data_IF_220534054187
#
_entry.id   IF_220534054187
#
_cell.length_a   1.000
_cell.length_b   1.000
_cell.length_c   1.000
_cell.angle_alpha   90.00
_cell.angle_beta   90.00
_cell.angle_gamma   90.00
#
_symmetry.space_group_name_H-M   'P 1'
#
loop_
_entity.id
_entity.type
_entity.pdbx_description
1 polymer ?
#
# COMPACT_ATOMS: atom_id res chain seq x y z
N UNK A 1 43.98 -33.20 -18.59
CA UNK A 1 42.66 -33.04 -18.00
C UNK A 1 43.10 -32.03 -16.35
N UNK A 2 44.34 -31.36 -16.26
CA UNK A 2 44.56 -30.83 -15.76
C UNK A 2 44.40 -29.62 -15.14
N UNK A 3 44.42 -28.41 -16.50
CA UNK A 3 43.63 -27.03 -16.11
C UNK A 3 42.43 -26.57 -15.88
N UNK A 4 41.29 -27.08 -16.57
CA UNK A 4 39.78 -27.10 -15.79
C UNK A 4 39.79 -27.43 -14.19
N UNK A 5 40.29 -28.13 -13.85
CA UNK A 5 39.90 -28.60 -12.49
C UNK A 5 40.98 -27.20 -11.55
N UNK A 6 41.81 -26.89 -11.94
CA UNK A 6 42.02 -25.75 -11.25
C UNK A 6 41.97 -24.54 -11.40
N UNK A 7 41.41 -24.18 -12.51
CA UNK A 7 40.27 -22.83 -12.73
C UNK A 7 39.39 -22.93 -11.81
N UNK A 8 38.77 -24.14 -11.66
CA UNK A 8 37.27 -23.91 -10.85
C UNK A 8 37.43 -23.83 -9.34
N UNK A 9 38.99 -24.66 -8.72
CA UNK A 9 39.58 -24.37 -7.29
C UNK A 9 39.82 -22.81 -7.40
N UNK A 10 40.53 -22.34 -8.13
CA UNK A 10 40.77 -21.02 -8.07
C UNK A 10 39.39 -20.01 -8.58
N UNK A 11 38.64 -20.45 -8.94
CA UNK A 11 37.15 -19.43 -9.07
C UNK A 11 36.17 -19.51 -7.39
N UNK A 12 36.56 -20.98 -6.91
CA UNK A 12 35.65 -21.40 -5.87
C UNK A 12 36.90 -20.60 -4.47
N UNK A 13 37.71 -20.61 -4.56
CA UNK A 13 38.31 -20.19 -3.69
C UNK A 13 38.78 -18.30 -3.57
N UNK A 14 38.85 -17.57 -4.72
CA UNK A 14 38.22 -16.38 -4.69
C UNK A 14 36.92 -15.70 -4.51
N UNK A 15 35.94 -16.65 -4.71
CA UNK A 15 34.54 -16.31 -3.98
C UNK A 15 34.42 -16.39 -2.42
N UNK A 16 35.37 -17.10 -1.52
CA UNK A 16 35.50 -16.97 -0.23
C UNK A 16 36.50 -15.95 0.12
N UNK A 17 37.29 -15.37 -0.84
CA UNK A 17 37.61 -14.07 -0.11
C UNK A 17 37.10 -12.34 -0.46
N UNK A 18 35.73 -12.63 -0.67
CA UNK A 18 34.92 -11.51 -0.44
C UNK A 18 34.10 -11.29 0.62
N UNK A 19 34.74 -10.09 1.59
CA UNK A 19 34.44 -9.82 2.68
C UNK A 19 32.87 -9.60 2.75
N UNK A 20 31.89 -9.92 3.73
CA UNK A 20 30.61 -10.36 3.75
C UNK A 20 29.50 -8.48 3.65
N UNK A 21 30.46 -7.35 3.18
CA UNK A 21 30.06 -6.49 3.10
C UNK A 21 30.38 -5.32 1.61
N UNK A 22 30.68 -5.93 0.92
CA UNK A 22 30.64 -5.55 -0.70
C UNK A 22 29.32 -4.88 -1.71
N UNK A 23 28.44 -5.09 -0.52
CA UNK A 23 26.80 -4.19 -1.08
C UNK A 23 26.80 -3.10 -0.52
N UNK A 24 27.37 -2.17 -0.66
CA UNK A 24 26.66 -1.13 -0.24
C UNK A 24 26.44 -0.31 -1.36
N UNK A 25 24.24 -0.49 -1.35
CA UNK A 25 23.48 0.08 -1.30
C UNK A 25 23.61 1.53 -0.26
N UNK A 26 23.55 2.33 -1.11
CA UNK A 26 22.83 3.81 -0.44
C UNK A 26 21.33 3.07 -0.16
N UNK A 27 20.78 3.11 1.07
CA UNK A 27 19.26 2.77 0.91
C UNK A 27 19.18 4.13 0.90
N UNK A 28 17.76 4.35 0.06
CA UNK A 28 16.43 5.30 -0.11
C UNK A 28 16.19 4.79 1.68
N UNK A 29 15.99 5.63 2.14
CA UNK A 29 15.12 5.96 3.29
C UNK A 29 13.36 5.85 2.86
N UNK A 30 13.14 4.47 2.61
CA UNK A 30 11.53 3.96 2.69
C UNK A 30 11.02 4.25 3.62
N UNK A 31 9.44 4.98 4.07
CA UNK A 31 9.22 4.64 4.80
C UNK A 31 7.51 5.12 4.94
N UNK A 32 6.59 3.14 4.95
CA UNK A 32 5.24 4.02 4.58
C UNK A 32 4.18 3.48 6.20
N UNK A 33 3.18 4.13 5.95
CA UNK A 33 2.62 4.62 6.87
C UNK A 33 0.76 4.20 7.15
N UNK A 34 0.18 3.34 7.59
CA UNK A 34 -1.08 3.16 7.23
C UNK A 34 -1.69 3.86 8.55
N UNK A 35 -2.37 5.13 8.42
CA UNK A 35 -3.38 5.30 10.03
C UNK A 35 -4.69 6.09 9.35
N UNK A 36 -5.52 5.81 10.55
CA UNK A 36 -6.73 6.52 10.45
C UNK A 36 -6.99 7.55 10.60
N UNK A 37 -8.01 9.11 9.88
CA UNK A 37 -8.22 9.62 9.77
C UNK A 37 -9.71 10.30 10.21
N UNK A 38 -10.15 10.61 11.38
CA UNK A 38 -11.48 10.67 11.88
C UNK A 38 -12.32 11.85 10.98
N UNK A 39 -13.51 11.90 11.37
CA UNK A 39 -14.34 12.65 10.59
C UNK A 39 -14.14 14.17 11.38
N UNK A 40 -14.12 15.20 10.27
CA UNK A 40 -14.13 16.33 10.52
C UNK A 40 -12.21 16.80 11.25
N UNK A 41 -11.47 16.09 11.27
CA UNK A 41 -10.18 16.14 11.65
C UNK A 41 -9.11 16.42 10.17
N UNK A 42 -8.36 16.89 10.99
CA UNK A 42 -7.04 17.52 10.05
C UNK A 42 -5.56 16.83 10.77
N UNK A 43 -4.84 15.81 9.95
CA UNK A 43 -3.57 15.48 10.68
C UNK A 43 -2.62 15.56 10.00
N UNK A 44 -1.26 16.06 10.41
CA UNK A 44 0.05 16.88 10.27
C UNK A 44 1.16 15.83 10.53
N UNK A 45 2.26 15.82 9.68
CA UNK A 45 3.42 15.32 9.96
C UNK A 45 4.28 16.24 9.31
N UNK A 46 5.44 15.94 10.10
CA UNK A 46 6.68 16.71 10.04
C UNK A 46 7.74 16.03 9.71
N UNK A 47 8.47 16.27 8.48
CA UNK A 47 9.84 15.46 8.62
C UNK A 47 11.22 16.66 8.10
N UNK A 48 11.86 16.72 9.16
CA UNK A 48 13.32 17.59 9.02
C UNK A 48 14.10 17.09 7.61
N UNK A 49 14.46 18.08 6.71
CA UNK A 49 15.12 17.44 5.37
C UNK A 49 16.19 18.90 5.35
N UNK A 50 17.11 18.27 4.54
CA UNK A 50 18.44 18.96 4.06
C UNK A 50 18.40 19.51 3.06
N UNK A 51 19.16 20.68 3.08
CA UNK A 51 19.25 21.31 1.46
C UNK A 51 19.40 20.68 0.41
N UNK A 52 18.92 20.50 -0.69
CA UNK A 52 19.28 19.99 -1.76
C UNK A 52 19.15 18.23 -1.71
N UNK A 53 18.28 17.42 -1.05
CA UNK A 53 17.57 16.58 -0.88
C UNK A 53 16.59 16.65 -1.58
N UNK A 54 15.81 15.23 -2.06
CA UNK A 54 14.39 15.18 -2.13
C UNK A 54 13.73 14.59 -1.59
N UNK A 55 12.26 15.23 -1.54
CA UNK A 55 11.18 14.70 -0.72
C UNK A 55 9.94 14.44 -1.35
N UNK A 56 9.68 12.90 -1.51
CA UNK A 56 8.60 12.39 -2.60
C UNK A 56 7.62 11.40 -1.10
N UNK A 57 6.51 12.50 -1.65
CA UNK A 57 5.34 12.02 -0.55
C UNK A 57 4.01 11.17 -1.90
N UNK A 58 3.88 9.98 -1.56
CA UNK A 58 2.86 9.18 -2.34
C UNK A 58 1.79 9.02 -0.99
N UNK A 59 0.67 9.25 -1.62
CA UNK A 59 -0.71 8.41 -0.98
C UNK A 59 -2.04 8.18 -1.83
N UNK A 60 -2.27 7.55 -1.28
CA UNK A 60 -3.63 6.84 -1.36
C UNK A 60 -5.06 6.21 -0.29
N UNK A 61 -5.94 7.01 -0.55
CA UNK A 61 -7.24 6.47 0.32
C UNK A 61 -7.41 5.02 -0.15
N UNK A 62 -7.50 4.08 0.93
CA UNK A 62 -7.69 3.07 1.24
C UNK A 62 -9.14 2.60 1.31
N UNK A 63 -9.69 3.59 2.39
CA UNK A 63 -11.42 3.19 2.96
C UNK A 63 -11.73 4.72 3.44
N UNK A 64 -13.06 4.88 3.27
CA UNK A 64 -14.40 5.71 3.86
C UNK A 64 -14.78 6.22 2.58
N UNK A 65 -16.05 7.12 2.98
CA UNK A 65 -17.34 7.64 1.47
C UNK A 65 -16.33 8.36 1.17
N UNK A 66 -16.39 8.41 -0.14
CA UNK A 66 -16.17 9.56 -1.45
C UNK A 66 -14.76 9.08 -1.79
N UNK A 67 -13.73 8.44 -1.01
CA UNK A 67 -12.48 7.71 -0.85
C UNK A 67 -11.61 8.94 -1.57
N UNK A 68 -11.34 9.97 -1.00
CA UNK A 68 -10.96 11.31 -1.19
C UNK A 68 -10.98 11.96 0.29
N UNK A 69 -9.40 12.70 -0.06
CA UNK A 69 -8.81 13.75 1.03
C UNK A 69 -8.62 14.72 0.21
N UNK A 70 -8.70 16.38 1.35
CA UNK A 70 -7.71 17.19 0.61
C UNK A 70 -6.22 17.14 1.26
N UNK A 71 -4.78 17.29 0.59
CA UNK A 71 -3.69 17.38 0.82
C UNK A 71 -2.90 18.61 0.86
N UNK A 72 -2.08 18.88 1.74
CA UNK A 72 -1.47 19.92 1.68
C UNK A 72 0.23 19.78 2.10
N UNK A 73 1.35 20.50 1.62
CA UNK A 73 2.70 20.32 1.59
C UNK A 73 2.86 21.65 1.35
N UNK A 74 3.47 22.13 2.70
CA UNK A 74 3.99 23.05 3.42
C UNK A 74 5.85 23.28 3.54
N UNK A 75 6.23 24.16 3.01
CA UNK A 75 8.10 24.22 3.01
C UNK A 75 8.20 24.77 4.32
N UNK A 76 9.27 25.11 4.84
CA UNK A 76 9.90 25.17 6.26
C UNK A 76 9.82 26.82 6.43
N UNK A 77 9.67 27.32 5.58
CA UNK A 77 9.18 28.83 5.68
C UNK A 77 7.95 29.00 5.15
N UNK A 78 6.85 28.56 5.38
CA UNK A 78 5.23 28.53 5.89
C UNK A 78 4.97 28.62 4.30
N UNK A 79 5.83 28.38 2.96
CA UNK A 79 4.56 28.19 1.60
C UNK A 79 4.17 27.20 1.50
N UNK A 80 2.97 27.22 0.92
CA UNK A 80 2.40 26.08 0.27
C UNK A 80 2.54 25.30 -1.04
N UNK A 81 4.10 24.83 -0.84
CA UNK A 81 4.01 24.12 -2.05
C UNK A 81 3.26 23.18 -2.83
N UNK A 82 2.38 22.52 -2.18
CA UNK A 82 1.03 21.49 -3.20
C UNK A 82 0.01 21.85 -2.65
N UNK A 83 -1.33 21.54 -2.47
CA UNK A 83 -2.42 21.83 -2.34
C UNK A 83 -3.77 20.80 -3.66
N UNK A 84 -3.91 19.60 -2.99
CA UNK A 84 -4.85 18.96 -3.84
C UNK A 84 -6.21 19.19 -3.00
N UNK A 85 -7.41 19.19 -3.68
CA UNK A 85 -8.76 19.32 -2.96
C UNK A 85 -9.09 17.86 -3.42
N UNK A 86 -9.56 17.39 -2.24
CA UNK A 86 -10.30 16.01 -2.66
C UNK A 86 -10.10 14.56 -3.96
N UNK A 87 -8.67 14.23 -3.43
CA UNK A 87 -8.19 13.09 -4.37
C UNK A 87 -8.09 11.87 -3.78
N UNK A 88 -8.39 11.21 -4.17
CA UNK A 88 -8.30 9.45 -3.90
C UNK A 88 -6.74 9.35 -4.06
N UNK A 89 -5.75 10.07 -4.55
CA UNK A 89 -4.87 9.62 -4.64
C UNK A 89 -3.73 10.45 -5.11
N UNK A 90 -2.14 10.98 -5.20
CA UNK A 90 -1.85 11.63 -5.17
C UNK A 90 0.16 11.69 -5.04
N UNK A 91 0.81 12.17 -5.66
CA UNK A 91 2.52 11.66 -5.58
C UNK A 91 2.98 13.07 -6.21
N UNK A 92 3.78 13.32 -5.13
CA UNK A 92 4.81 14.71 -4.82
C UNK A 92 6.19 14.84 -5.01
N UNK A 93 6.84 15.29 -5.70
CA UNK A 93 8.50 15.17 -5.48
C UNK A 93 9.06 16.47 -5.26
N UNK A 94 9.34 17.03 -4.47
CA UNK A 94 9.96 18.31 -4.42
C UNK A 94 11.39 18.04 -3.42
N UNK A 95 12.33 19.07 -4.04
CA UNK A 95 13.87 19.25 -3.58
C UNK A 95 13.59 20.18 -2.87
N UNK A 96 14.26 19.76 -1.76
CA UNK A 96 13.92 20.52 -0.13
C UNK A 96 15.19 21.52 0.36
N UNK A 97 15.12 22.35 0.62
CA UNK A 97 16.27 23.37 1.37
C UNK A 97 15.84 22.85 2.85
N UNK A 98 16.88 23.50 3.93
CA UNK A 98 16.90 22.83 4.77
C UNK A 98 16.29 23.31 6.20
N UNK A 99 15.32 22.50 6.52
CA UNK A 99 14.45 22.87 7.70
C UNK A 99 13.42 21.40 7.72
N UNK A 100 12.06 22.07 8.39
CA UNK A 100 10.82 20.85 8.77
C UNK A 100 9.81 21.30 7.80
N UNK A 101 9.59 20.25 6.38
CA UNK A 101 8.65 20.14 5.85
C UNK A 101 7.30 19.60 6.86
N UNK A 102 6.23 20.35 6.15
CA UNK A 102 5.07 19.89 7.19
C UNK A 102 3.75 19.26 5.61
N UNK A 103 3.58 18.29 5.67
CA UNK A 103 2.51 17.66 4.70
C UNK A 103 1.09 17.27 5.98
N UNK A 104 -0.15 17.44 5.57
CA UNK A 104 -1.16 17.03 5.79
C UNK A 104 -2.49 16.25 5.05
N UNK A 105 -3.39 15.86 5.99
CA UNK A 105 -4.22 15.11 5.57
C UNK A 105 -5.74 15.51 5.81
N UNK A 106 -6.45 16.02 5.26
CA UNK A 106 -7.12 16.94 5.65
C UNK A 106 -8.64 16.46 5.32
N UNK A 107 -9.10 15.63 6.56
CA UNK A 107 -11.44 15.02 6.18
C UNK A 107 -12.17 16.26 7.47
N UNK A 108 -11.90 17.61 7.29
CA UNK A 108 -12.99 18.20 8.30
C UNK A 108 -13.98 18.47 7.45
N UNK A 109 -13.99 18.12 5.70
CA UNK A 109 -15.31 18.50 5.08
C UNK A 109 -16.15 17.04 5.68
N UNK A 110 -16.00 15.95 5.92
CA UNK A 110 -16.87 14.75 5.94
C UNK A 110 -17.11 14.75 7.53
N UNK A 111 -18.18 14.82 8.12
CA UNK A 111 -18.90 14.90 9.10
C UNK A 111 -19.08 13.96 9.67
N UNK A 112 -19.05 13.09 9.20
CA UNK A 112 -20.01 11.25 10.02
C UNK A 112 -18.42 10.18 8.97
N UNK A 113 -17.79 10.27 8.41
CA UNK A 113 -17.35 9.36 7.82
C UNK A 113 -15.70 9.33 8.31
N UNK A 114 -14.44 8.21 8.94
CA UNK A 114 -13.20 8.23 8.88
C UNK A 114 -13.04 8.23 7.33
N UNK A 115 -11.46 8.35 7.21
CA UNK A 115 -10.64 7.85 6.18
C UNK A 115 -9.92 7.10 6.53
N UNK A 116 -9.23 6.15 5.75
CA UNK A 116 -8.03 5.36 5.57
C UNK A 116 -7.03 5.91 5.00
N UNK A 117 -5.97 6.27 5.46
CA UNK A 117 -5.13 6.81 4.64
C UNK A 117 -3.04 6.05 4.40
N UNK A 118 -3.25 5.11 3.67
CA UNK A 118 -1.81 4.90 3.23
C UNK A 118 -0.87 6.07 2.85
N UNK A 119 0.36 5.79 3.13
CA UNK A 119 1.24 7.04 2.67
C UNK A 119 2.52 6.69 2.67
N UNK A 120 3.51 7.02 1.75
CA UNK A 120 4.96 6.49 1.59
C UNK A 120 5.67 7.93 1.63
N UNK A 121 7.29 7.65 2.05
CA UNK A 121 7.55 8.98 2.13
C UNK A 121 9.23 8.15 2.01
N UNK A 122 9.57 8.94 0.52
CA UNK A 122 10.57 8.22 -0.21
C UNK A 122 11.90 9.85 -0.16
N UNK A 123 12.92 9.15 0.89
CA UNK A 123 13.75 10.29 1.00
C UNK A 123 15.26 9.75 0.38
N UNK A 124 15.22 11.02 -0.42
CA UNK A 124 16.55 11.20 -1.32
C UNK A 124 17.67 11.85 -0.91
N UNK A 125 19.20 11.41 -0.95
CA UNK A 125 20.31 12.51 -0.93
C UNK A 125 20.13 13.50 0.31
N UNK A 126 19.21 12.39 1.24
CA UNK A 126 19.65 13.11 2.67
C UNK A 126 20.79 13.35 3.57
N UNK A 127 21.88 13.15 2.71
CA UNK A 127 23.19 13.38 3.31
C UNK A 127 23.35 12.06 4.69
N UNK A 128 24.72 11.25 4.58
CA UNK A 128 25.41 10.31 5.30
C UNK A 128 25.60 11.00 7.04
N UNK A 129 24.44 10.61 7.41
CA UNK A 129 24.16 10.73 8.64
C UNK A 129 24.20 9.30 9.71
N UNK A 130 24.18 8.43 8.99
CA UNK A 130 24.48 7.12 9.51
C UNK A 130 25.85 6.35 9.14
N UNK A 131 26.45 7.13 7.86
CA UNK A 131 27.45 6.02 7.31
C UNK A 131 29.00 6.63 7.43
N UNK A 132 29.13 8.02 8.41
CA UNK A 132 30.13 8.28 9.31
C UNK A 132 31.11 6.56 10.05
N UNK A 133 30.51 6.15 10.33
CA UNK A 133 31.25 5.01 11.06
C UNK A 133 31.69 4.01 10.18
N UNK A 134 31.00 3.96 9.29
CA UNK A 134 31.69 2.77 8.07
C UNK A 134 32.80 3.73 7.13
N UNK A 135 32.34 5.05 6.54
CA UNK A 135 33.40 5.45 6.12
C UNK A 135 34.66 5.27 6.33
N UNK A 136 34.53 5.66 7.75
CA UNK A 136 35.99 5.14 8.38
C UNK A 136 36.98 4.55 8.03
N UNK A 137 36.51 3.01 7.53
CA UNK A 137 36.96 1.80 7.47
C UNK A 137 37.69 1.74 6.41
N UNK A 138 36.78 2.71 5.26
CA UNK A 138 37.19 2.16 3.34
C UNK A 138 37.77 3.09 2.79
N UNK A 139 38.34 4.34 3.37
CA UNK A 139 39.04 5.15 2.90
C UNK A 139 40.68 4.77 2.04
N UNK A 140 40.82 3.71 2.05
CA UNK A 140 42.34 3.18 1.66
C UNK A 140 42.39 3.03 0.43
N UNK A 141 41.87 2.94 -0.41
CA UNK A 141 42.23 1.92 -1.89
C UNK A 141 41.10 3.19 -3.23
N UNK A 142 42.32 3.99 -3.32
CA UNK A 142 41.86 4.84 -4.79
C UNK A 142 42.07 4.45 -6.06
N UNK A 143 41.78 3.42 -6.46
CA UNK A 143 41.74 2.63 -8.07
C UNK A 143 40.59 1.98 -8.77
N UNK A 144 39.41 2.55 -8.75
CA UNK A 144 38.38 1.10 -9.78
C UNK A 144 37.20 2.02 -9.99
N UNK A 145 37.32 3.39 -10.99
CA UNK A 145 35.90 3.83 -10.66
C UNK A 145 35.46 3.92 -12.61
N UNK A 146 36.08 3.15 -13.27
CA UNK A 146 35.78 3.00 -15.04
C UNK A 146 35.26 2.14 -15.02
N UNK A 147 34.80 1.10 -14.64
CA UNK A 147 33.97 -0.23 -15.09
C UNK A 147 32.71 -0.53 -14.20
N UNK A 148 32.31 0.48 -13.84
CA UNK A 148 31.06 0.56 -12.85
C UNK A 148 29.83 0.67 -13.30
N UNK A 149 29.75 1.53 -13.71
CA UNK A 149 28.66 2.54 -14.71
C UNK A 149 27.47 1.43 -15.23
N UNK A 150 27.87 0.76 -15.90
CA UNK A 150 27.45 -0.18 -17.02
C UNK A 150 26.63 -0.89 -16.25
N UNK A 151 26.77 -1.69 -15.03
CA UNK A 151 26.42 -2.30 -14.18
C UNK A 151 25.60 -1.76 -13.06
N UNK A 152 25.57 -1.09 -12.68
CA UNK A 152 24.51 -0.25 -11.89
C UNK A 152 23.68 0.35 -12.28
N UNK A 153 23.48 0.66 -13.45
CA UNK A 153 22.35 0.24 -14.81
C UNK A 153 21.59 -0.60 -14.66
N UNK A 154 22.40 -1.50 -14.99
CA UNK A 154 20.90 -3.15 -15.29
C UNK A 154 20.47 -3.67 -13.71
N UNK A 155 21.36 -3.02 -12.60
CA UNK A 155 20.76 -3.75 -11.27
C UNK A 155 20.00 -1.83 -10.57
N UNK A 156 19.71 -1.48 -10.98
CA UNK A 156 18.97 -0.23 -10.71
C UNK A 156 17.71 -0.91 -11.46
N UNK A 157 17.52 -0.75 -12.36
CA UNK A 157 16.63 -1.13 -13.40
C UNK A 157 15.51 -2.36 -12.86
N UNK A 158 16.48 -3.49 -12.10
CA UNK A 158 15.95 -5.05 -11.73
C UNK A 158 15.26 -4.64 -10.54
N UNK A 159 16.21 -3.46 -9.61
CA UNK A 159 15.82 -3.20 -8.49
C UNK A 159 14.31 -2.53 -8.41
N UNK A 160 14.17 -1.30 -8.80
CA UNK A 160 13.11 -1.29 -9.82
C UNK A 160 11.82 -1.86 -9.81
N UNK A 161 11.83 -3.13 -11.21
CA UNK A 161 11.48 -3.77 -11.19
C UNK A 161 10.83 -4.60 -10.26
N UNK A 162 11.26 -4.44 -9.49
CA UNK A 162 11.53 -5.45 -8.21
C UNK A 162 10.21 -5.08 -6.92
N UNK A 163 10.81 -3.46 -6.67
CA UNK A 163 10.28 -2.97 -5.95
C UNK A 163 8.46 -2.91 -6.04
N UNK A 164 8.59 -2.37 -7.60
CA UNK A 164 7.02 -2.16 -8.01
C UNK A 164 6.33 -3.30 -7.76
N UNK A 165 6.92 -4.22 -8.33
CA UNK A 165 6.23 -5.73 -8.00
C UNK A 165 5.83 -6.21 -6.86
N UNK A 166 6.68 -5.88 -5.87
CA UNK A 166 6.27 -6.10 -4.16
C UNK A 166 4.99 -5.01 -3.64
N UNK A 167 5.11 -3.72 -4.07
CA UNK A 167 4.12 -2.85 -3.97
C UNK A 167 2.64 -3.36 -4.55
N UNK A 168 2.71 -3.63 -6.01
CA UNK A 168 1.90 -4.08 -6.60
C UNK A 168 1.08 -5.77 -5.73
N UNK A 169 1.77 -6.50 -5.31
CA UNK A 169 1.37 -7.57 -4.72
C UNK A 169 0.92 -7.10 -3.04
N UNK A 170 1.67 -6.45 -2.45
CA UNK A 170 0.38 -5.96 -1.08
C UNK A 170 -0.18 -5.40 -1.15
N UNK A 171 -0.42 -4.27 -2.45
CA UNK A 171 -1.54 -3.96 -2.83
C UNK A 171 -2.74 -4.47 -3.39
N UNK A 172 -2.34 -5.77 -4.21
CA UNK A 172 -3.17 -7.38 -4.59
C UNK A 172 -3.74 -7.49 -3.42
N UNK A 173 -2.76 -7.94 -2.61
CA UNK A 173 -3.15 -8.49 -1.08
C UNK A 173 -4.38 -7.95 -0.35
N UNK A 174 -4.21 -6.24 -0.49
CA UNK A 174 -5.10 -5.53 -0.23
C UNK A 174 -6.74 -5.32 -0.30
N UNK A 175 -6.40 -5.63 -1.52
CA UNK A 175 -7.57 -5.67 -2.61
C UNK A 175 -8.65 -7.06 -2.77
N UNK A 176 -7.66 -8.14 -2.28
CA UNK A 176 -7.94 -9.72 -2.07
C UNK A 176 -8.95 -9.51 -0.38
N UNK A 177 -8.81 -8.90 0.45
CA UNK A 177 -9.18 -8.57 1.38
C UNK A 177 -10.26 -8.12 1.56
N UNK A 178 -10.42 -7.55 1.00
CA UNK A 178 -11.55 -5.99 0.75
C UNK A 178 -12.38 -7.05 0.27
N UNK A 179 -12.56 -7.59 -0.89
CA UNK A 179 -13.20 -8.12 -2.22
C UNK A 179 -14.07 -9.56 -1.31
N UNK A 180 -13.28 -10.10 -0.62
CA UNK A 180 -13.72 -11.33 0.58
C UNK A 180 -14.55 -10.98 1.05
N UNK A 181 -14.15 -9.96 2.24
CA UNK A 181 -15.37 -8.88 2.93
C UNK A 181 -16.53 -8.44 2.34
N UNK A 182 -16.69 -8.18 1.17
CA UNK A 182 -17.84 -7.69 0.50
C UNK A 182 -18.82 -8.76 0.02
N UNK A 183 -17.99 -9.38 -0.76
CA UNK A 183 -18.45 -10.87 -0.60
C UNK A 183 -19.39 -11.41 0.17
N UNK A 184 -18.80 -11.83 1.47
CA UNK A 184 -19.42 -12.57 2.70
C UNK A 184 -20.37 -11.25 3.24
N UNK A 185 -20.55 -10.11 2.96
CA UNK A 185 -21.66 -9.43 3.56
C UNK A 185 -22.63 -9.43 2.40
N UNK A 186 -22.65 -9.06 1.45
CA UNK A 186 -23.44 -9.50 0.18
C UNK A 186 -24.13 -11.27 0.43
N UNK A 187 -23.23 -11.91 0.54
CA UNK A 187 -23.80 -13.30 0.53
C UNK A 187 -24.66 -13.63 1.53
N UNK A 188 -24.58 -12.30 2.61
CA UNK A 188 -25.54 -13.19 4.04
C UNK A 188 -26.55 -12.17 3.66
N UNK A 189 -26.86 -11.23 3.07
CA UNK A 189 -27.82 -10.45 2.84
C UNK A 189 -29.24 -11.22 1.79
N UNK A 190 -27.86 -11.68 0.74
CA UNK A 190 -28.93 -12.22 -0.62
C UNK A 190 -29.90 -13.31 0.00
N UNK A 191 -28.87 -14.14 0.88
CA UNK A 191 -29.07 -15.54 1.63
C UNK A 191 -30.05 -15.51 2.22
N UNK A 192 -30.14 -14.57 3.25
CA UNK A 192 -31.20 -14.12 4.18
C UNK A 192 -32.74 -13.43 3.72
N UNK A 193 -32.67 -12.52 2.50
CA UNK A 193 -33.99 -12.45 1.65
C UNK A 193 -34.03 -13.89 0.99
N UNK A 194 -33.57 -14.67 0.43
CA UNK A 194 -33.93 -15.78 0.01
C UNK A 194 -34.77 -16.64 0.47
N UNK A 195 -33.76 -17.03 1.94
CA UNK A 195 -34.68 -17.97 2.39
C UNK A 195 -35.98 -17.36 3.18
N UNK A 196 -36.40 -16.07 3.22
CA UNK A 196 -37.68 -15.72 3.91
C UNK A 196 -38.62 -16.24 2.19
N UNK A 197 -38.19 -15.03 1.29
CA UNK A 197 -38.75 -15.54 0.16
C UNK A 197 -39.10 -17.09 -0.17
N UNK A 198 -38.37 -18.17 -0.20
CA UNK A 198 -38.68 -19.48 0.33
C UNK A 198 -39.71 -19.93 0.99
N UNK A 199 -39.69 -19.39 2.46
CA UNK A 199 -40.29 -19.95 3.54
C UNK A 199 -41.91 -19.06 2.92
N UNK A 200 -42.11 -18.08 2.51
CA UNK A 200 -43.06 -17.32 2.28
C UNK A 200 -43.78 -18.39 0.89
N UNK A 201 -43.29 -18.82 -0.34
CA UNK A 201 -43.69 -19.69 -1.17
C UNK A 201 -44.06 -21.08 -1.04
N UNK A 202 -43.82 -21.63 0.54
CA UNK A 202 -43.68 -22.74 0.90
C UNK A 202 -45.31 -22.33 1.98
N UNK A 203 -45.34 -21.49 2.54
CA UNK A 203 -46.60 -20.72 3.92
C UNK A 203 -47.93 -20.64 2.49
N UNK A 204 -46.88 -20.37 1.38
CA UNK A 204 -48.84 -19.83 0.25
C UNK A 204 -48.74 -21.43 -0.45
N UNK A 205 -47.99 -22.26 -1.16
CA UNK A 205 -48.25 -23.53 -1.04
C UNK A 205 -49.33 -24.52 -0.05
N UNK A 206 -48.99 -24.42 1.00
CA UNK A 206 -49.55 -24.76 2.52
C UNK A 206 -50.78 -24.63 2.39
N UNK A 207 -51.03 -23.09 2.15
CA UNK A 207 -52.76 -22.44 2.19
C UNK A 207 -53.31 -22.89 1.36
N UNK A 208 -52.84 -23.18 -0.05
CA UNK A 208 -53.40 -23.76 -1.21
C UNK A 208 -54.04 -24.54 -1.29
N UNK A 209 -53.28 -25.82 -0.87
CA UNK A 209 -53.77 -27.55 -0.25
C UNK A 209 -55.06 -27.21 0.38
N UNK A 210 -54.59 -26.48 2.01
CA UNK A 210 -55.97 -26.56 2.78
C UNK A 210 -56.92 -26.47 2.70
N UNK A 211 -56.54 -25.18 1.75
CA UNK A 211 -58.01 -24.23 0.94
C UNK A 211 -59.43 -25.20 -0.22
N UNK A 212 -57.95 -25.88 -1.05
CA UNK A 212 -58.24 -27.00 -1.73
C UNK A 212 -59.21 -28.25 -1.23
N UNK A 213 -58.53 -28.70 -0.22
CA UNK A 213 -59.09 -29.57 0.99
C UNK A 213 -60.48 -29.28 1.30
N UNK A 214 -60.38 -28.08 2.27
CA UNK A 214 -61.45 -27.25 2.73
C UNK A 214 -62.84 -27.37 1.45
N UNK A 215 -62.90 -26.85 0.40
CA UNK A 215 -64.18 -26.70 -0.27
C UNK A 215 -64.42 -27.94 -1.02
N UNK A 216 -63.28 -29.20 -1.30
CA UNK A 216 -64.32 -30.65 -1.50
C UNK A 216 -64.52 -31.15 0.02
N UNK A 217 -64.36 -31.13 1.45
CA UNK A 217 -64.85 -31.80 2.20
C UNK A 217 -66.17 -31.45 2.40
N UNK A 218 -66.49 -30.13 2.89
CA UNK A 218 -67.61 -29.69 2.93
C UNK A 218 -68.74 -30.33 1.93
N UNK A 219 -68.38 -30.55 0.82
CA UNK A 219 -69.52 -31.65 -0.09
C UNK A 219 -69.98 -32.92 0.40
N UNK A 220 -68.82 -33.52 1.05
CA UNK A 220 -69.02 -34.76 1.53
C UNK A 220 -69.90 -35.19 2.71
N UNK A 221 -70.00 -34.13 3.43
CA UNK A 221 -70.95 -33.97 4.88
C UNK A 221 -72.67 -33.70 4.60
N UNK A 222 -72.66 -33.47 3.48
CA UNK A 222 -74.38 -33.50 3.31
C UNK A 222 -74.71 -34.26 2.30
N UNK A 223 -74.57 -35.33 2.10
CA UNK A 223 -75.48 -36.28 1.89
C UNK A 223 -75.20 -37.81 2.72
N UNK A 224 -76.05 -37.37 4.15
CA UNK A 224 -76.41 -38.87 4.73
C UNK A 224 -78.23 -37.92 4.81
#
# INVERSE_FOLDING_TARGET
MGTASRLLLLLHNLLLLLPPGAFGFAPSLDSDFTFTLPAGRKECFFQPMRHGASLEVEYQVLDGAGLDVDFYLESPKGEILVFHQRKSDGVHTVETEDGDYMFCFDNTFSTISEKVIFFELILDNMGEGEQEDWKKYITGTDLLDMRLEDILESINNVKARLSKSLQIQTLLRAFEARDRNIQESNFDTVNFWSMVNLGVMVVVSAVQVYMLKSLFEDKRKSRT
#
